data_IF_674092576712
#
_entry.id   IF_674092576712
#
_cell.length_a   1.000
_cell.length_b   1.000
_cell.length_c   1.000
_cell.angle_alpha   90.00
_cell.angle_beta   90.00
_cell.angle_gamma   90.00
#
_symmetry.space_group_name_H-M   'P 1'
#
loop_
_entity.id
_entity.type
_entity.pdbx_description
1 polymer ?
#
# COMPACT_ATOMS: atom_id res chain seq x y z
N UNK A 1 24.29 8.13 -26.75
CA UNK A 1 23.90 8.90 -24.92
C UNK A 1 22.63 9.78 -25.44
N UNK A 2 21.84 9.03 -25.34
CA UNK A 2 20.38 9.38 -25.16
C UNK A 2 20.32 10.33 -24.02
N UNK A 3 19.68 11.36 -24.53
CA UNK A 3 19.25 12.80 -23.72
C UNK A 3 18.25 12.51 -22.70
N UNK A 4 18.22 12.01 -21.51
CA UNK A 4 17.27 11.98 -20.62
C UNK A 4 15.83 12.82 -20.54
N UNK A 5 14.78 12.27 -21.71
CA UNK A 5 13.27 12.92 -21.50
C UNK A 5 13.17 14.15 -20.09
N UNK A 6 12.80 15.53 -20.76
CA UNK A 6 12.87 16.02 -20.00
C UNK A 6 11.95 15.85 -18.61
N UNK A 7 12.25 15.67 -17.64
CA UNK A 7 10.92 15.11 -16.45
C UNK A 7 10.21 15.98 -16.14
N UNK A 8 8.67 15.60 -16.93
CA UNK A 8 7.48 16.78 -16.46
C UNK A 8 7.35 16.22 -15.02
N UNK A 9 7.49 17.48 -14.94
CA UNK A 9 7.02 17.73 -13.06
C UNK A 9 5.61 17.44 -13.24
N UNK A 10 5.18 15.76 -13.00
CA UNK A 10 3.74 15.46 -12.73
C UNK A 10 3.24 15.84 -10.98
N UNK A 11 1.52 15.95 -11.24
CA UNK A 11 1.11 16.77 -10.25
C UNK A 11 0.22 15.62 -10.52
N UNK A 12 -0.55 14.97 -8.94
CA UNK A 12 -1.73 14.37 -9.35
C UNK A 12 -3.26 14.89 -9.35
N UNK A 13 -2.93 16.32 -9.64
CA UNK A 13 -4.05 16.81 -10.64
C UNK A 13 -3.78 16.40 -11.83
N UNK A 14 -2.66 16.71 -12.76
CA UNK A 14 -2.43 16.41 -13.67
C UNK A 14 -2.64 14.37 -14.09
N UNK A 15 -2.41 13.92 -12.84
CA UNK A 15 -2.96 12.52 -13.39
C UNK A 15 -4.40 12.25 -13.51
N UNK A 16 -4.78 12.60 -12.32
CA UNK A 16 -6.70 12.34 -12.48
C UNK A 16 -7.10 12.87 -13.66
N UNK A 17 -6.27 13.59 -14.53
CA UNK A 17 -7.10 14.10 -15.34
C UNK A 17 -6.49 13.14 -16.79
N UNK A 18 -5.84 12.40 -17.07
CA UNK A 18 -5.85 11.12 -17.75
C UNK A 18 -6.81 10.78 -18.10
N UNK A 19 -7.33 10.02 -19.58
CA UNK A 19 -8.30 9.09 -19.47
C UNK A 19 -8.33 7.92 -18.71
N UNK A 20 -10.16 7.32 -18.18
CA UNK A 20 -9.69 6.28 -17.43
C UNK A 20 -10.13 5.13 -18.89
N UNK A 21 -8.61 4.87 -18.95
CA UNK A 21 -8.34 3.79 -19.69
C UNK A 21 -8.06 2.12 -19.05
N UNK A 22 -8.54 2.04 -17.81
CA UNK A 22 -8.38 1.51 -17.31
C UNK A 22 -7.10 0.91 -16.42
N UNK A 23 -5.83 1.58 -16.94
CA UNK A 23 -4.73 2.31 -16.25
C UNK A 23 -4.61 2.32 -15.20
N UNK A 24 -3.60 1.91 -14.08
CA UNK A 24 -3.34 2.48 -13.16
C UNK A 24 -2.43 4.01 -13.11
N UNK A 25 -2.37 5.11 -12.41
CA UNK A 25 -1.52 6.25 -12.56
C UNK A 25 -0.68 6.64 -11.70
N UNK A 26 0.14 6.95 -11.57
CA UNK A 26 0.48 6.96 -9.64
C UNK A 26 1.77 7.97 -10.36
N UNK A 27 1.93 8.98 -9.39
CA UNK A 27 2.78 10.01 -9.41
C UNK A 27 4.32 9.79 -8.06
N UNK A 28 5.21 9.95 -8.54
CA UNK A 28 5.81 9.21 -7.32
C UNK A 28 6.94 10.80 -7.77
N UNK A 29 7.56 11.44 -6.83
CA UNK A 29 8.20 12.99 -6.99
C UNK A 29 8.21 13.28 -8.04
N UNK A 30 6.64 13.96 -8.76
CA UNK A 30 6.93 14.30 -9.74
C UNK A 30 6.81 13.37 -11.48
N UNK A 31 7.42 11.91 -11.02
CA UNK A 31 7.16 11.18 -12.04
C UNK A 31 6.10 10.55 -12.15
N UNK A 32 5.59 10.04 -13.63
CA UNK A 32 4.24 9.71 -13.95
C UNK A 32 4.59 7.98 -14.32
N UNK A 33 4.11 7.04 -12.90
CA UNK A 33 4.16 5.68 -13.51
C UNK A 33 2.89 5.01 -13.75
N UNK A 34 2.68 3.81 -14.70
CA UNK A 34 1.85 3.84 -15.21
C UNK A 34 1.80 1.72 -15.14
N UNK A 35 1.05 1.17 -14.32
CA UNK A 35 1.39 -0.30 -13.58
C UNK A 35 0.29 -1.07 -14.38
N UNK A 36 0.49 -2.05 -14.94
CA UNK A 36 -0.43 -3.52 -15.66
C UNK A 36 -1.43 -3.97 -14.77
N UNK A 37 -2.24 -4.36 -15.45
CA UNK A 37 -3.35 -4.58 -14.28
C UNK A 37 -2.91 -6.19 -13.09
N UNK A 38 -2.67 -5.91 -11.98
CA UNK A 38 -2.63 -7.21 -11.30
C UNK A 38 -3.18 -8.37 -11.97
N UNK A 39 -2.13 -9.87 -11.60
CA UNK A 39 -2.10 -10.90 -11.98
C UNK A 39 -3.02 -11.50 -11.68
N UNK A 40 -3.57 -12.94 -11.40
CA UNK A 40 -4.40 -13.85 -10.63
C UNK A 40 -3.99 -13.85 -9.28
N UNK A 41 -2.52 -14.25 -9.14
CA UNK A 41 -1.87 -14.87 -7.71
C UNK A 41 -2.16 -13.51 -6.77
N UNK A 42 -1.41 -12.33 -7.55
CA UNK A 42 -1.36 -11.20 -6.91
C UNK A 42 -2.63 -10.65 -5.92
N UNK A 43 -4.11 -10.66 -6.95
CA UNK A 43 -5.31 -10.64 -6.72
C UNK A 43 -5.57 -11.39 -5.37
N UNK A 44 -5.69 -12.74 -5.57
CA UNK A 44 -5.15 -13.60 -4.30
C UNK A 44 -5.17 -13.34 -3.21
N UNK A 45 -3.69 -12.92 -2.87
CA UNK A 45 -3.04 -12.35 -2.00
C UNK A 45 -3.33 -11.33 -1.48
N UNK A 46 -4.01 -10.02 -2.04
CA UNK A 46 -4.62 -9.13 -1.99
C UNK A 46 -6.15 -9.22 -1.46
N UNK A 47 -6.87 -10.51 -1.41
CA UNK A 47 -8.16 -10.75 -1.25
C UNK A 47 -8.41 -11.24 -0.25
N UNK A 48 -7.17 -12.42 0.46
CA UNK A 48 -6.87 -12.72 1.37
C UNK A 48 -6.09 -12.32 2.76
N UNK A 49 -5.36 -10.82 2.15
CA UNK A 49 -5.27 -9.87 3.32
C UNK A 49 -6.57 -9.21 3.65
N UNK A 50 -7.31 -8.46 2.41
CA UNK A 50 -8.48 -7.62 2.65
C UNK A 50 -9.57 -8.70 4.33
N UNK A 51 -9.76 -10.08 3.84
CA UNK A 51 -10.33 -10.96 4.52
C UNK A 51 -9.82 -11.21 6.13
N UNK A 52 -8.73 -10.92 6.34
CA UNK A 52 -8.09 -10.86 7.77
C UNK A 52 -7.49 -9.42 8.34
N UNK A 53 -7.47 -8.66 7.71
CA UNK A 53 -7.45 -7.40 8.15
C UNK A 53 -8.40 -6.30 8.14
N UNK A 54 -9.42 -6.64 7.48
CA UNK A 54 -10.50 -5.48 7.87
C UNK A 54 -11.71 -6.06 8.92
N UNK A 55 -12.13 -6.88 9.49
CA UNK A 55 -12.29 -7.68 10.46
C UNK A 55 -12.04 -6.93 11.38
N UNK A 56 -10.54 -7.22 11.72
CA UNK A 56 -9.70 -6.54 13.01
C UNK A 56 -9.55 -5.15 13.11
N UNK A 57 -10.02 -4.43 11.91
CA UNK A 57 -10.26 -2.86 11.52
C UNK A 57 -11.32 -2.64 12.16
N UNK A 58 -12.45 -3.24 11.67
CA UNK A 58 -13.95 -2.71 12.40
C UNK A 58 -14.30 -2.96 14.14
N UNK A 59 -13.46 -4.38 14.30
CA UNK A 59 -13.81 -4.76 15.93
C UNK A 59 -13.19 -3.91 16.64
N UNK A 60 -11.88 -3.31 15.91
CA UNK A 60 -10.95 -2.27 17.12
C UNK A 60 -11.45 -0.73 16.92
N UNK A 61 -12.53 -0.28 16.27
CA UNK A 61 -13.08 0.42 15.51
C UNK A 61 -11.44 1.67 15.08
N UNK A 62 -10.65 0.92 14.27
CA UNK A 62 -9.82 1.77 14.03
C UNK A 62 -9.36 2.51 12.82
N UNK A 63 -10.78 2.37 11.94
CA UNK A 63 -11.07 3.47 10.88
C UNK A 63 -11.41 2.57 9.71
N UNK A 64 -10.93 2.09 8.82
CA UNK A 64 -12.13 2.02 7.08
C UNK A 64 -10.68 1.28 6.28
N UNK A 65 -10.79 -0.14 6.24
CA UNK A 65 -9.77 -0.46 5.29
C UNK A 65 -10.59 -0.53 3.60
N UNK A 66 -9.53 -0.27 2.77
CA UNK A 66 -9.57 -0.06 1.29
C UNK A 66 -8.46 -0.66 0.49
N UNK A 67 -9.43 -0.69 -0.76
CA UNK A 67 -8.39 -1.32 -1.59
C UNK A 67 -8.23 -0.57 -2.93
N UNK A 68 -7.44 -1.33 -3.60
CA UNK A 68 -7.20 -0.56 -5.08
C UNK A 68 -8.42 -0.94 -6.27
N UNK A 69 -8.48 -0.01 -6.88
CA UNK A 69 -7.88 1.56 -7.36
C UNK A 69 -8.36 2.99 -6.61
N UNK A 70 -7.41 3.00 -6.04
CA UNK A 70 -7.83 4.44 -5.13
C UNK A 70 -6.82 5.47 -4.82
N UNK A 71 -6.83 6.64 -5.27
CA UNK A 71 -6.26 7.33 -5.21
C UNK A 71 -6.18 8.12 -3.82
N UNK A 72 -4.47 8.07 -3.37
CA UNK A 72 -4.12 8.22 -1.95
C UNK A 72 -2.86 9.53 -2.37
N UNK A 73 -2.83 10.64 -1.78
CA UNK A 73 -2.51 11.75 -2.42
C UNK A 73 -1.49 11.97 -0.88
N UNK A 74 -0.51 12.17 -0.90
CA UNK A 74 0.10 12.27 -0.29
C UNK A 74 1.08 13.41 0.09
N UNK A 75 1.11 14.07 -1.44
CA UNK A 75 1.25 15.40 -1.54
C UNK A 75 1.01 16.16 -2.89
N UNK A 76 1.11 16.97 -3.58
CA UNK A 76 0.90 17.18 -5.23
C UNK A 76 1.48 16.67 -6.02
N UNK A 77 2.70 16.41 -5.50
CA UNK A 77 3.72 15.29 -6.36
C UNK A 77 3.61 14.18 -6.16
N UNK A 78 2.62 13.10 -5.37
CA UNK A 78 2.55 12.24 -4.92
C UNK A 78 1.34 11.41 -4.97
N UNK A 79 0.64 10.64 -5.62
CA UNK A 79 -0.31 10.43 -5.63
C UNK A 79 -0.03 8.99 -5.76
N UNK A 80 -0.30 7.66 -5.11
CA UNK A 80 -0.57 6.48 -5.03
C UNK A 80 -1.84 5.80 -5.22
N UNK A 81 -1.23 4.43 -5.42
CA UNK A 81 -2.59 3.26 -5.50
C UNK A 81 -2.21 2.27 -5.12
N UNK A 82 -1.82 2.42 -3.22
CA UNK A 82 -1.56 1.19 -3.08
C UNK A 82 -2.77 -0.53 -2.89
N UNK A 83 -2.11 -1.13 -3.00
CA UNK A 83 -3.07 -2.99 -3.39
C UNK A 83 -4.33 -2.41 -1.89
N UNK A 84 -3.46 -2.26 -0.95
CA UNK A 84 -4.94 -2.29 0.48
C UNK A 84 -4.19 -1.04 1.27
N UNK A 85 -5.07 -0.59 1.77
CA UNK A 85 -4.43 0.47 2.99
C UNK A 85 -5.48 0.41 4.31
N UNK A 86 -5.38 1.55 5.11
CA UNK A 86 -6.15 1.28 6.45
C UNK A 86 -6.30 2.91 6.59
N UNK A 87 -7.26 3.36 6.54
CA UNK A 87 -7.55 4.96 6.87
C UNK A 87 -7.55 4.93 8.42
N UNK A 88 -7.13 5.99 9.00
CA UNK A 88 -7.33 5.74 10.80
C UNK A 88 -8.99 6.56 10.66
N UNK A 89 -9.83 6.58 11.61
CA UNK A 89 -10.49 6.91 12.49
C UNK A 89 -10.06 8.19 13.24
N UNK A 90 -10.77 9.05 12.99
CA UNK A 90 -9.97 10.07 13.51
C UNK A 90 -10.95 11.11 14.59
N UNK A 91 -12.08 10.73 14.61
CA UNK A 91 -13.15 10.58 14.90
C UNK A 91 -14.11 11.58 14.37
N UNK A 92 -13.78 12.24 12.83
CA UNK A 92 -13.94 13.11 11.96
C UNK A 92 -15.34 12.58 11.33
N UNK A 93 -15.44 11.31 11.55
CA UNK A 93 -16.14 10.53 10.88
C UNK A 93 -15.64 9.94 9.56
N UNK A 94 -16.10 9.01 8.60
CA UNK A 94 -15.66 8.86 7.34
C UNK A 94 -15.78 9.58 6.12
N UNK A 95 -13.95 9.53 5.52
CA UNK A 95 -13.90 10.59 4.58
C UNK A 95 -14.79 9.99 3.45
N UNK A 96 -14.96 11.34 2.58
CA UNK A 96 -16.43 11.30 1.96
C UNK A 96 -15.89 11.49 0.19
N UNK A 97 -13.98 11.85 0.07
CA UNK A 97 -13.51 11.74 -1.16
C UNK A 97 -12.54 11.30 -0.85
N UNK A 98 -11.47 10.31 -1.62
CA UNK A 98 -10.04 10.25 -1.53
C UNK A 98 -8.91 12.01 -1.60
N UNK A 99 -9.53 12.97 -1.55
CA UNK A 99 -8.83 14.11 -1.21
C UNK A 99 -9.34 14.30 0.60
N UNK A 100 -9.79 13.91 1.41
CA UNK A 100 -9.93 14.14 2.87
C UNK A 100 -9.35 13.16 3.58
N UNK A 101 -8.69 11.93 2.88
CA UNK A 101 -7.95 11.22 3.36
C UNK A 101 -6.37 11.85 3.65
N UNK A 102 -6.29 11.65 4.72
CA UNK A 102 -4.48 12.77 5.07
C UNK A 102 -3.93 12.11 5.80
N UNK A 103 -3.81 10.99 6.32
CA UNK A 103 -3.31 9.72 6.94
C UNK A 103 -3.55 8.40 6.67
N UNK A 104 -2.99 7.62 6.82
CA UNK A 104 -3.14 5.98 6.99
C UNK A 104 -2.45 5.45 8.15
N UNK A 105 -2.78 4.55 8.50
CA UNK A 105 -2.75 3.62 9.61
C UNK A 105 -1.46 2.75 9.09
N UNK A 106 -1.95 2.19 7.97
CA UNK A 106 -1.28 0.79 7.24
C UNK A 106 -1.25 1.13 5.53
N UNK A 107 -0.30 0.63 5.03
CA UNK A 107 0.07 0.53 3.49
C UNK A 107 0.77 -0.58 3.33
N UNK A 108 -0.04 -1.28 2.51
CA UNK A 108 0.35 -2.60 1.64
C UNK A 108 0.23 -2.83 0.07
N UNK A 109 1.34 -3.22 -0.30
CA UNK A 109 1.83 -3.41 -1.92
C UNK A 109 2.11 -5.12 -2.00
N UNK A 110 1.75 -5.71 -2.74
CA UNK A 110 1.98 -7.33 -2.93
C UNK A 110 2.93 -7.38 -4.58
N UNK A 111 3.80 -7.23 -4.31
CA UNK A 111 4.79 -7.48 -5.09
C UNK A 111 4.75 -8.35 -6.11
N UNK A 112 4.89 -7.99 -7.86
CA UNK A 112 5.24 -9.03 -8.94
C UNK A 112 6.59 -8.83 -9.29
N UNK A 113 7.44 -9.50 -10.11
CA UNK A 113 8.64 -8.98 -10.45
C UNK A 113 8.74 -7.45 -11.03
N UNK A 114 7.65 -7.51 -11.50
CA UNK A 114 7.91 -6.11 -12.32
C UNK A 114 7.69 -4.73 -11.59
N UNK A 115 6.82 -4.76 -10.45
CA UNK A 115 6.23 -4.16 -9.58
C UNK A 115 7.64 -4.08 -7.75
N UNK A 116 8.28 -5.02 -7.90
CA UNK A 116 9.14 -4.71 -6.54
C UNK A 116 10.30 -3.82 -6.78
N UNK A 117 10.89 -3.30 -8.10
CA UNK A 117 11.57 -1.97 -7.64
C UNK A 117 11.54 -0.88 -7.35
N UNK A 118 10.02 -0.55 -8.13
CA UNK A 118 9.02 0.85 -7.50
C UNK A 118 8.90 0.78 -6.10
N UNK A 119 7.84 -0.61 -5.85
CA UNK A 119 7.84 -0.66 -4.05
C UNK A 119 9.08 -0.62 -3.44
N UNK A 120 9.75 -0.99 -3.53
CA UNK A 120 10.83 -1.14 -2.32
C UNK A 120 11.95 -0.04 -2.66
N UNK A 121 11.84 0.55 -3.76
CA UNK A 121 13.34 1.66 -3.41
C UNK A 121 12.50 2.99 -4.21
N UNK A 122 10.98 3.08 -4.34
CA UNK A 122 10.24 4.37 -4.78
C UNK A 122 9.42 4.64 -3.80
N UNK A 123 8.34 4.19 -3.46
CA UNK A 123 7.14 4.02 -2.78
C UNK A 123 7.31 4.09 -1.44
N UNK A 124 8.31 3.02 -1.19
CA UNK A 124 8.77 3.16 0.69
C UNK A 124 9.31 4.35 0.87
N UNK A 125 10.18 4.99 0.37
CA UNK A 125 10.86 6.61 0.72
C UNK A 125 9.50 7.61 1.36
N UNK A 126 8.32 7.24 -0.24
CA UNK A 126 7.23 8.04 0.35
C UNK A 126 6.37 7.83 1.35
N UNK A 127 6.27 6.51 1.56
CA UNK A 127 5.21 6.10 2.52
C UNK A 127 5.89 6.41 4.04
N UNK A 128 7.48 6.19 4.15
CA UNK A 128 7.72 6.32 5.32
C UNK A 128 8.20 8.23 5.50
N UNK A 129 8.38 8.89 4.52
CA UNK A 129 8.40 10.45 4.66
C UNK A 129 6.78 11.20 5.48
N UNK A 130 5.69 10.16 4.94
CA UNK A 130 4.39 10.89 5.21
C UNK A 130 4.10 10.57 6.55
N UNK A 131 4.50 9.61 7.17
CA UNK A 131 4.91 9.12 8.71
C UNK A 131 3.82 7.68 8.27
N UNK A 132 3.26 6.99 7.33
CA UNK A 132 2.53 5.91 7.45
C UNK A 132 3.44 4.65 8.77
N UNK A 133 2.90 4.40 9.65
CA UNK A 133 2.98 3.54 10.80
C UNK A 133 3.46 2.56 10.62
N UNK A 134 3.05 1.75 9.49
CA UNK A 134 3.36 0.87 8.90
C UNK A 134 3.29 0.61 7.14
N UNK A 135 4.65 0.00 6.59
CA UNK A 135 4.43 -0.22 5.00
C UNK A 135 4.58 -1.72 5.31
N UNK A 136 3.76 -2.41 4.38
CA UNK A 136 4.16 -3.60 4.10
C UNK A 136 4.56 -3.87 2.50
N UNK A 137 5.16 -4.69 2.78
CA UNK A 137 6.14 -5.40 1.23
C UNK A 137 5.52 -7.23 0.74
N UNK A 138 4.61 -7.28 0.41
CA UNK A 138 3.89 -8.62 0.92
C UNK A 138 4.53 -9.49 -0.83
N UNK A 139 5.62 -10.54 -0.71
CA UNK A 139 6.04 -11.04 -1.17
C UNK A 139 5.60 -12.43 -1.78
N UNK A 140 4.72 -12.85 -2.34
CA UNK A 140 3.89 -14.30 -3.17
C UNK A 140 5.33 -14.83 -3.26
N UNK A 141 6.11 -15.07 -4.16
CA UNK A 141 7.40 -15.50 -4.56
C UNK A 141 7.84 -16.16 -3.38
N UNK A 142 8.37 -15.57 -2.34
CA UNK A 142 9.00 -15.76 -1.17
C UNK A 142 8.28 -15.86 -0.13
N UNK A 143 7.33 -16.00 -0.23
CA UNK A 143 6.05 -16.50 0.72
C UNK A 143 6.34 -15.73 2.37
N UNK A 144 6.93 -14.10 2.00
CA UNK A 144 7.10 -13.51 3.17
C UNK A 144 6.44 -11.79 3.59
N UNK A 145 6.70 -11.44 4.43
CA UNK A 145 5.94 -9.28 4.25
C UNK A 145 7.39 -9.17 4.86
N UNK A 146 8.10 -8.18 4.43
CA UNK A 146 8.53 -7.11 4.20
C UNK A 146 7.74 -5.57 5.16
N UNK A 147 8.41 -5.65 6.52
CA UNK A 147 7.92 -4.40 7.23
C UNK A 147 8.77 -3.12 7.65
N UNK A 148 7.95 -2.44 6.90
CA UNK A 148 9.02 -0.99 7.39
C UNK A 148 8.33 0.15 8.17
N UNK A 149 9.08 0.91 9.06
CA UNK A 149 8.29 1.68 9.81
C UNK A 149 8.89 3.18 9.27
N UNK A 150 8.58 4.32 9.90
CA UNK A 150 9.02 5.40 10.17
C UNK A 150 10.73 5.57 10.81
N UNK A 151 11.68 5.79 9.67
CA UNK A 151 13.41 5.71 10.36
C UNK A 151 14.08 4.13 9.79
N UNK A 152 13.02 3.11 9.31
CA UNK A 152 14.32 2.24 8.93
C UNK A 152 14.62 1.89 7.80
N UNK A 153 15.94 1.88 8.01
CA UNK A 153 16.72 1.59 6.94
C UNK A 153 16.81 0.37 6.45
N UNK A 154 16.62 -0.52 6.82
CA UNK A 154 16.21 -1.76 6.53
C UNK A 154 15.06 -2.46 7.08
N UNK A 155 14.28 -3.39 6.19
CA UNK A 155 12.79 -4.60 6.66
C UNK A 155 13.17 -4.86 7.81
N UNK A 156 12.42 -5.32 8.11
CA UNK A 156 12.12 -6.54 9.23
C UNK A 156 11.39 -7.55 8.01
N UNK A 157 12.02 -9.00 8.13
CA UNK A 157 11.45 -9.34 6.82
C UNK A 157 10.48 -10.27 7.73
N UNK A 158 9.68 -10.56 7.99
CA UNK A 158 8.99 -11.84 7.87
C UNK A 158 8.34 -13.10 7.65
N UNK A 159 8.85 -14.02 7.86
CA UNK A 159 8.70 -15.63 6.69
C UNK A 159 7.56 -16.62 7.98
N UNK A 160 7.40 -16.20 9.11
CA UNK A 160 6.37 -16.90 9.86
C UNK A 160 5.00 -16.70 10.22
N UNK A 161 5.32 -15.47 11.12
CA UNK A 161 3.99 -14.42 12.32
C UNK A 161 4.62 -13.41 12.35
N UNK A 162 3.67 -12.80 11.65
CA UNK A 162 3.21 -11.40 11.17
C UNK A 162 2.08 -10.90 11.75
N UNK A 163 2.78 -10.07 12.87
CA UNK A 163 2.13 -9.50 14.25
C UNK A 163 1.39 -7.71 14.36
N UNK A 164 0.22 -7.71 13.98
CA UNK A 164 0.12 -6.15 13.99
C UNK A 164 -0.77 -5.10 14.83
N UNK A 165 -0.11 -4.73 15.74
CA UNK A 165 -0.67 -3.69 16.95
C UNK A 165 -1.05 -2.36 16.34
N UNK A 166 -1.72 -1.66 15.77
CA UNK A 166 -1.48 0.08 15.60
C UNK A 166 -2.13 0.98 17.09
N UNK A 167 -2.34 0.82 17.89
CA UNK A 167 -2.57 0.80 18.93
C UNK A 167 -1.97 0.34 20.14
N UNK A 168 -1.95 1.14 21.39
CA UNK A 168 -1.87 0.18 22.59
C UNK A 168 -3.25 -0.03 23.21
N UNK A 169 -2.82 -1.34 24.14
CA UNK A 169 -4.41 -2.00 25.09
C UNK A 169 -5.29 -2.85 23.70
N UNK A 170 -5.08 -2.80 22.24
CA UNK A 170 -5.77 -4.17 21.79
C UNK A 170 -4.90 -5.11 22.01
N UNK A 171 -6.08 -6.49 21.43
CA UNK A 171 -5.06 -7.92 20.95
C UNK A 171 -4.54 -7.53 19.84
N UNK A 172 -2.58 -8.10 19.04
CA UNK A 172 -2.19 -7.73 18.26
C UNK A 172 -3.35 -8.85 16.72
N UNK A 173 -2.98 -8.44 15.68
CA UNK A 173 -3.48 -9.25 14.74
C UNK A 173 -2.67 -9.97 14.33
N UNK A 174 -2.77 -11.26 14.44
CA UNK A 174 -1.67 -12.24 14.17
C UNK A 174 -2.06 -12.96 12.69
N UNK A 175 -0.88 -13.04 11.89
CA UNK A 175 -1.35 -14.18 10.76
C UNK A 175 -0.13 -14.85 10.58
N UNK A 176 -0.50 -16.23 10.49
CA UNK A 176 0.37 -17.12 10.35
C UNK A 176 0.51 -17.11 8.56
N UNK A 177 1.66 -16.79 8.37
CA UNK A 177 2.48 -16.66 6.68
C UNK A 177 2.30 -17.99 6.35
N UNK A 178 2.43 -18.96 6.79
CA UNK A 178 2.65 -20.32 5.67
C UNK A 178 1.21 -20.85 5.93
N UNK A 179 0.06 -20.28 6.76
CA UNK A 179 -1.53 -21.24 6.45
C UNK A 179 -2.10 -19.99 5.50
N UNK A 180 -1.54 -18.89 5.53
CA UNK A 180 -1.93 -17.61 4.96
C UNK A 180 -1.28 -17.56 3.24
N UNK A 181 -0.45 -18.14 3.23
CA UNK A 181 0.26 -17.90 2.05
C UNK A 181 -0.54 -19.37 1.43
N UNK A 182 -0.76 -20.31 1.82
CA UNK A 182 -1.22 -21.40 1.40
C UNK A 182 -2.54 -21.37 0.68
N UNK A 183 -3.36 -21.03 1.82
CA UNK A 183 -4.57 -20.68 1.50
C UNK A 183 -4.89 -19.58 0.09
N UNK A 184 -4.10 -18.74 0.01
CA UNK A 184 -3.91 -17.57 -1.35
C UNK A 184 -3.82 -18.11 -2.64
N UNK A 185 -2.68 -19.23 -2.48
CA UNK A 185 -1.92 -19.63 -3.86
C UNK A 185 -2.15 -21.31 -4.27
N UNK A 186 -2.19 -22.04 -3.14
CA UNK A 186 -2.19 -23.37 -3.19
C UNK A 186 -3.79 -23.82 -3.18
#
# INVERSE_FOLDING_TARGET
MGMPAPQANWTAEMARALPDDGQRYEVLDGGLFVSPAPGWSHQSIVQALFIVIHPYVEANALGWTRLSPSDVELSPQRLVQPDLFVVPDTGAGQPRSWRDVKALLLTVEVISPSTARTDRIMKRPLFQSAGVPEYWIVDGSARSVERWRPGDERPEVIPELLEWQPRPGIEPLRISLPVFFAAALD
#
